data_IF_256203397891
#
_entry.id   IF_256203397891
#
_cell.length_a   1.000
_cell.length_b   1.000
_cell.length_c   1.000
_cell.angle_alpha   90.00
_cell.angle_beta   90.00
_cell.angle_gamma   90.00
#
_symmetry.space_group_name_H-M   'P 1'
#
loop_
_entity.id
_entity.type
_entity.pdbx_description
1 polymer ?
#
# COMPACT_ATOMS: atom_id res chain seq x y z
N UNK A 1 12.50 -28.60 -25.33
CA UNK A 1 13.70 -28.04 -26.10
C UNK A 1 12.78 -26.46 -26.64
N UNK A 2 12.01 -26.14 -27.17
CA UNK A 2 11.53 -24.99 -27.95
C UNK A 2 11.17 -24.02 -26.70
N UNK A 3 10.86 -24.08 -25.77
CA UNK A 3 10.90 -23.09 -24.82
C UNK A 3 12.20 -22.60 -24.24
N UNK A 4 13.18 -23.66 -23.98
CA UNK A 4 14.50 -23.31 -23.49
C UNK A 4 15.06 -22.09 -24.64
N UNK A 5 15.00 -23.21 -26.16
CA UNK A 5 15.60 -21.89 -27.29
C UNK A 5 15.00 -20.53 -27.04
N UNK A 6 13.73 -20.61 -27.05
CA UNK A 6 12.98 -19.10 -26.87
C UNK A 6 13.32 -17.97 -25.59
N UNK A 7 13.80 -18.91 -24.95
CA UNK A 7 14.24 -18.19 -23.08
C UNK A 7 15.26 -17.90 -22.92
N UNK A 8 16.23 -18.76 -24.25
CA UNK A 8 17.99 -18.61 -23.69
C UNK A 8 18.55 -17.36 -24.33
N UNK A 9 17.51 -16.16 -25.04
CA UNK A 9 18.26 -14.71 -25.23
C UNK A 9 17.65 -13.64 -23.68
N UNK A 10 16.84 -14.45 -22.91
CA UNK A 10 16.51 -13.68 -21.80
C UNK A 10 17.21 -13.99 -19.98
N UNK A 11 18.24 -15.03 -20.30
CA UNK A 11 18.88 -15.94 -19.23
C UNK A 11 20.37 -15.94 -19.83
N UNK A 12 21.13 -14.72 -19.75
CA UNK A 12 22.34 -14.69 -20.41
C UNK A 12 23.82 -15.31 -19.62
N UNK A 13 23.40 -15.70 -18.09
CA UNK A 13 24.64 -16.10 -17.07
C UNK A 13 24.19 -17.41 -16.66
N UNK A 14 22.92 -17.40 -16.47
CA UNK A 14 22.03 -19.05 -16.15
C UNK A 14 20.97 -19.29 -16.75
N UNK A 15 20.60 -20.92 -16.84
CA UNK A 15 19.43 -21.22 -17.15
C UNK A 15 18.12 -20.60 -16.06
N UNK A 16 17.35 -19.69 -16.30
CA UNK A 16 16.29 -19.70 -15.64
C UNK A 16 14.39 -20.60 -15.51
N UNK A 17 14.74 -21.18 -17.13
CA UNK A 17 13.68 -22.01 -16.88
C UNK A 17 13.13 -22.82 -15.99
N UNK A 18 13.05 -23.50 -15.63
CA UNK A 18 12.47 -24.53 -14.59
C UNK A 18 11.17 -25.44 -14.56
N UNK A 19 11.54 -26.11 -15.12
CA UNK A 19 10.21 -27.37 -15.75
C UNK A 19 9.78 -27.94 -14.78
N UNK A 20 8.80 -28.07 -14.88
CA UNK A 20 7.79 -28.87 -13.91
C UNK A 20 6.69 -29.37 -14.37
N UNK A 21 5.73 -30.36 -13.12
CA UNK A 21 4.50 -30.29 -13.70
C UNK A 21 3.52 -29.18 -13.22
N UNK A 22 2.67 -29.19 -14.19
CA UNK A 22 1.86 -28.11 -14.67
C UNK A 22 0.75 -27.49 -13.12
N UNK A 23 0.43 -28.54 -12.11
CA UNK A 23 -0.01 -28.31 -10.78
C UNK A 23 1.11 -27.15 -10.03
N UNK A 24 2.66 -27.70 -10.21
CA UNK A 24 3.45 -27.46 -9.20
C UNK A 24 3.87 -25.86 -9.92
N UNK A 25 3.69 -25.49 -11.11
CA UNK A 25 3.94 -24.36 -12.08
C UNK A 25 3.11 -23.50 -11.49
N UNK A 26 1.57 -23.81 -11.70
CA UNK A 26 0.85 -23.09 -11.39
C UNK A 26 0.73 -22.34 -9.36
N UNK A 27 1.19 -23.57 -8.58
CA UNK A 27 1.41 -23.38 -7.14
C UNK A 27 2.41 -22.89 -6.86
N UNK A 28 3.67 -22.87 -7.48
CA UNK A 28 4.67 -22.15 -7.43
C UNK A 28 4.52 -20.68 -7.71
N UNK A 29 3.50 -20.39 -8.88
CA UNK A 29 3.45 -18.67 -8.75
C UNK A 29 2.55 -18.24 -7.34
N UNK A 30 1.84 -18.93 -7.19
CA UNK A 30 0.92 -18.47 -5.96
C UNK A 30 1.46 -18.56 -4.76
N UNK A 31 2.42 -19.41 -4.73
CA UNK A 31 3.50 -19.28 -3.19
C UNK A 31 4.12 -18.13 -3.50
N UNK A 32 4.82 -17.85 -4.87
CA UNK A 32 5.78 -16.95 -4.46
C UNK A 32 5.32 -15.46 -3.91
N UNK A 33 3.97 -14.97 -4.89
CA UNK A 33 3.43 -13.82 -4.09
C UNK A 33 2.73 -14.19 -2.95
N UNK A 34 2.03 -14.74 -2.55
CA UNK A 34 1.60 -15.41 -1.04
C UNK A 34 3.00 -15.08 0.15
N UNK A 35 4.02 -15.23 -0.32
CA UNK A 35 5.68 -15.66 0.49
C UNK A 35 5.65 -13.84 -0.18
N UNK A 36 5.87 -13.08 -0.38
CA UNK A 36 6.19 -12.03 -0.83
C UNK A 36 5.14 -10.53 -0.02
N UNK A 37 4.00 -11.06 -0.16
CA UNK A 37 2.55 -10.47 0.68
C UNK A 37 3.18 -10.92 2.05
N UNK A 38 3.30 -11.73 2.87
CA UNK A 38 3.64 -12.29 3.89
C UNK A 38 4.78 -11.53 4.97
N UNK A 39 6.00 -11.13 4.04
CA UNK A 39 7.00 -9.91 3.98
C UNK A 39 6.44 -8.47 4.43
N UNK A 40 5.17 -8.52 3.64
CA UNK A 40 5.13 -6.99 3.47
C UNK A 40 4.14 -6.94 4.63
N UNK A 41 3.33 -8.16 5.03
CA UNK A 41 2.25 -8.14 6.62
C UNK A 41 2.96 -7.89 7.77
N UNK A 42 4.25 -8.90 7.61
CA UNK A 42 5.11 -8.70 8.91
C UNK A 42 5.83 -7.64 8.98
N UNK A 43 6.18 -7.13 7.96
CA UNK A 43 7.22 -5.63 8.76
C UNK A 43 5.94 -4.51 8.87
N UNK A 44 4.97 -4.09 8.13
CA UNK A 44 3.94 -3.76 8.85
C UNK A 44 3.63 -3.94 10.08
N UNK A 45 3.39 -5.31 10.71
CA UNK A 45 3.00 -5.50 11.75
C UNK A 45 4.39 -5.10 12.74
N UNK A 46 5.20 -5.43 12.60
CA UNK A 46 6.94 -4.70 13.15
C UNK A 46 6.62 -3.42 13.20
N UNK A 47 6.58 -2.45 12.21
CA UNK A 47 6.10 -1.56 12.54
C UNK A 47 5.61 -0.92 13.26
N UNK A 48 3.54 -1.42 13.71
CA UNK A 48 2.91 -0.79 14.41
C UNK A 48 3.66 -1.35 15.86
N UNK A 49 4.00 -2.58 16.11
CA UNK A 49 4.68 -2.70 17.40
C UNK A 49 5.74 -1.48 17.26
N UNK A 50 6.95 -1.20 16.84
CA UNK A 50 8.00 -0.42 17.01
C UNK A 50 7.29 0.69 17.62
N UNK A 51 5.90 1.37 16.95
CA UNK A 51 5.73 2.62 17.45
C UNK A 51 5.13 2.55 18.44
N UNK A 52 4.66 1.54 19.25
CA UNK A 52 4.15 1.09 20.63
C UNK A 52 5.19 1.14 21.69
N UNK A 53 6.33 0.80 21.22
CA UNK A 53 7.82 0.28 22.13
C UNK A 53 8.73 1.50 22.26
N UNK A 54 8.39 2.29 21.14
CA UNK A 54 9.31 3.39 21.07
C UNK A 54 11.03 2.79 20.44
N UNK A 55 10.50 2.40 19.17
CA UNK A 55 11.05 1.58 18.35
C UNK A 55 11.69 2.34 16.63
N UNK A 56 12.78 2.06 16.25
CA UNK A 56 12.66 2.64 15.09
C UNK A 56 12.72 1.93 13.91
N UNK A 57 11.33 1.68 13.49
CA UNK A 57 11.41 0.45 12.27
C UNK A 57 12.53 0.13 11.48
N UNK A 58 13.28 1.46 11.09
CA UNK A 58 13.90 1.34 9.61
C UNK A 58 15.56 0.75 10.53
N UNK A 59 15.54 0.90 11.63
CA UNK A 59 17.17 0.32 12.35
C UNK A 59 16.72 -1.20 12.18
N UNK A 60 15.69 -1.68 12.46
CA UNK A 60 15.02 -3.00 12.87
C UNK A 60 14.95 -3.78 11.59
N UNK A 61 14.47 -2.57 10.40
CA UNK A 61 14.15 -3.06 9.19
C UNK A 61 15.78 -3.87 8.57
N UNK A 62 16.59 -2.74 8.91
CA UNK A 62 18.06 -2.62 8.81
C UNK A 62 19.09 -3.91 8.89
N UNK A 63 18.65 -4.20 10.46
CA UNK A 63 18.98 -5.35 10.86
C UNK A 63 18.66 -6.33 10.84
N UNK A 64 17.38 -6.89 10.59
CA UNK A 64 16.68 -7.92 10.06
C UNK A 64 17.05 -8.49 8.26
N UNK A 65 16.73 -7.28 7.85
CA UNK A 65 17.19 -7.26 6.38
C UNK A 65 18.67 -7.38 5.90
N UNK A 66 20.01 -7.49 6.96
CA UNK A 66 21.11 -7.89 7.14
C UNK A 66 21.26 -9.10 6.77
N UNK A 67 20.90 -10.08 7.32
CA UNK A 67 20.82 -11.45 7.05
C UNK A 67 20.23 -11.76 5.65
N UNK A 68 20.99 -12.54 5.27
CA UNK A 68 20.86 -12.90 3.89
C UNK A 68 19.65 -14.04 3.46
N UNK A 69 19.79 -14.63 4.77
CA UNK A 69 18.22 -15.45 4.66
C UNK A 69 17.20 -14.98 4.64
N UNK A 70 17.18 -13.12 5.06
CA UNK A 70 15.67 -12.50 4.99
C UNK A 70 16.27 -11.78 3.59
N UNK A 71 16.99 -10.60 4.10
CA UNK A 71 16.94 -9.76 2.87
C UNK A 71 16.56 -8.70 2.93
N UNK A 72 16.74 -7.95 2.11
CA UNK A 72 15.79 -6.14 2.61
C UNK A 72 14.56 -6.38 1.42
N UNK A 73 14.92 -7.05 0.34
CA UNK A 73 13.52 -6.89 -0.21
C UNK A 73 12.07 -7.40 0.41
N UNK A 74 11.17 -6.78 -0.17
CA UNK A 74 9.53 -6.77 0.40
C UNK A 74 9.37 -6.09 1.96
N UNK A 75 10.84 -5.78 2.79
CA UNK A 75 10.44 -5.61 3.74
C UNK A 75 10.35 -4.24 4.63
N UNK A 76 9.53 -3.54 3.33
CA UNK A 76 9.47 -1.93 3.36
C UNK A 76 8.70 -1.80 4.37
N UNK A 77 8.10 -1.14 5.64
CA UNK A 77 6.67 -0.44 6.01
C UNK A 77 6.01 -0.05 5.34
N UNK A 78 4.67 0.25 5.08
CA UNK A 78 4.08 1.20 4.49
C UNK A 78 2.28 1.21 4.65
N UNK A 79 1.57 1.63 3.77
CA UNK A 79 -0.09 1.43 4.00
C UNK A 79 -0.46 -0.13 3.58
N UNK A 80 0.43 -0.78 3.22
CA UNK A 80 -0.24 -2.28 3.25
C UNK A 80 -0.43 -2.12 1.76
N UNK A 81 -0.64 -3.61 1.21
CA UNK A 81 -0.27 -3.72 -0.15
C UNK A 81 -1.82 -3.59 -1.25
N UNK A 82 -1.87 -3.64 -2.14
CA UNK A 82 -2.84 -3.31 -3.09
C UNK A 82 -2.31 -3.77 -4.71
N UNK A 83 -3.24 -3.70 -5.37
CA UNK A 83 -2.91 -4.06 -7.11
C UNK A 83 -3.79 -5.35 -7.23
N UNK A 84 -3.52 -6.21 -8.30
CA UNK A 84 -4.33 -6.88 -9.24
C UNK A 84 -3.72 -8.28 -8.81
N UNK A 85 -2.23 -8.62 -8.27
CA UNK A 85 -1.48 -10.08 -7.86
C UNK A 85 -1.84 -10.08 -6.50
N UNK A 86 -1.03 -9.39 -5.75
CA UNK A 86 -1.23 -9.82 -4.39
C UNK A 86 -2.48 -10.05 -3.89
N UNK A 87 -3.49 -9.23 -3.49
CA UNK A 87 -4.67 -9.38 -3.11
C UNK A 87 -5.28 -10.70 -3.93
N UNK A 88 -5.66 -10.91 -5.19
CA UNK A 88 -6.20 -11.91 -5.61
C UNK A 88 -5.44 -12.81 -5.62
N UNK A 89 -4.10 -13.22 -5.44
CA UNK A 89 -3.23 -14.27 -5.22
C UNK A 89 -3.81 -14.96 -4.05
N UNK A 90 -3.51 -14.40 -3.20
CA UNK A 90 -3.35 -14.75 -1.65
C UNK A 90 -4.99 -14.86 -1.32
N UNK A 91 -5.61 -14.68 -1.59
CA UNK A 91 -7.33 -14.61 -1.70
C UNK A 91 -7.58 -16.14 -2.58
N UNK A 92 -7.50 -15.96 -3.63
CA UNK A 92 -6.79 -17.47 -4.61
C UNK A 92 -6.55 -18.95 -4.32
N UNK A 93 -5.30 -18.48 -3.46
CA UNK A 93 -4.38 -19.65 -2.58
C UNK A 93 -5.58 -20.25 -1.05
N UNK A 94 -5.46 -19.23 -0.68
CA UNK A 94 -6.80 -18.80 0.69
C UNK A 94 -8.05 -20.31 0.37
N UNK A 95 -8.43 -19.57 -1.07
CA UNK A 95 -10.19 -20.72 -1.17
C UNK A 95 -9.01 -22.00 -1.79
N UNK A 96 -8.00 -22.52 -2.47
CA UNK A 96 -7.94 -22.93 -2.75
C UNK A 96 -7.75 -24.36 -1.20
N UNK A 97 -7.08 -23.57 -0.65
CA UNK A 97 -6.50 -24.71 0.44
C UNK A 97 -7.49 -25.33 1.24
N UNK A 98 -8.48 -24.77 1.57
CA UNK A 98 -10.47 -24.76 2.09
C UNK A 98 -10.80 -25.92 1.64
N UNK A 99 -11.00 -25.48 -0.14
CA UNK A 99 -10.99 -26.49 -1.16
C UNK A 99 -10.68 -27.43 -1.09
N UNK A 100 -9.43 -27.93 -0.65
CA UNK A 100 -8.98 -28.94 -0.19
C UNK A 100 -9.34 -29.62 1.12
N UNK A 101 -9.51 -28.90 1.98
CA UNK A 101 -9.82 -29.29 3.36
C UNK A 101 -9.20 -29.10 4.45
N UNK A 102 -8.16 -28.02 4.30
CA UNK A 102 -7.27 -27.50 4.60
C UNK A 102 -7.21 -25.68 5.31
N UNK A 103 -7.54 -25.54 6.52
CA UNK A 103 -7.24 -23.97 6.88
C UNK A 103 -6.16 -23.60 6.77
N UNK A 104 -6.13 -22.41 6.22
CA UNK A 104 -4.31 -21.60 5.46
C UNK A 104 -4.36 -20.69 7.22
N UNK A 105 -3.98 -21.32 7.76
CA UNK A 105 -4.22 -20.14 8.99
C UNK A 105 -3.41 -18.55 8.98
N UNK A 106 -1.69 -18.93 8.14
CA UNK A 106 -1.07 -17.51 8.05
C UNK A 106 -1.40 -17.17 6.95
N UNK A 107 -2.33 -17.29 6.16
CA UNK A 107 -2.58 -16.99 4.87
C UNK A 107 -3.39 -15.78 5.33
N UNK A 108 -4.92 -16.53 6.02
CA UNK A 108 -5.73 -15.71 6.37
C UNK A 108 -4.99 -14.58 7.72
N UNK A 109 -3.76 -14.89 8.54
CA UNK A 109 -3.36 -14.34 9.34
C UNK A 109 -2.86 -12.70 8.28
N UNK A 110 -1.68 -13.23 7.05
CA UNK A 110 -1.49 -12.24 6.51
C UNK A 110 -2.51 -11.18 5.59
N UNK A 111 -3.74 -11.50 5.60
CA UNK A 111 -4.77 -10.98 4.82
C UNK A 111 -5.35 -9.75 5.74
N UNK A 112 -5.72 -10.89 7.29
CA UNK A 112 -6.17 -9.78 8.41
C UNK A 112 -5.10 -8.45 8.69
N UNK A 113 -3.77 -8.71 8.58
CA UNK A 113 -3.08 -7.71 8.78
C UNK A 113 -2.82 -6.84 7.64
N UNK A 114 -3.46 -7.18 6.46
CA UNK A 114 -2.82 -6.23 5.43
C UNK A 114 -4.18 -5.50 5.28
N UNK A 115 -5.64 -5.92 5.66
CA UNK A 115 -6.63 -5.15 5.91
C UNK A 115 -7.00 -3.94 6.75
N UNK A 116 -6.21 -4.42 8.20
CA UNK A 116 -6.11 -3.39 9.12
C UNK A 116 -5.08 -2.36 8.74
N UNK A 117 -3.65 -2.89 8.27
CA UNK A 117 -2.98 -1.69 7.42
C UNK A 117 -3.37 -0.77 6.79
N UNK A 118 -4.49 -1.47 5.51
CA UNK A 118 -5.08 -0.45 4.69
C UNK A 118 -5.70 1.08 5.60
N UNK A 119 -6.20 0.18 6.96
CA UNK A 119 -6.89 1.83 7.80
C UNK A 119 -6.31 2.38 8.86
N UNK A 120 -5.18 1.69 8.98
CA UNK A 120 -3.97 2.48 10.09
C UNK A 120 -3.59 4.08 9.85
N UNK A 121 -3.24 4.62 9.14
CA UNK A 121 -3.03 6.03 8.22
C UNK A 121 -4.87 6.83 8.88
N UNK A 122 -5.59 5.98 8.43
CA UNK A 122 -7.52 6.52 9.11
C UNK A 122 -7.82 6.73 10.44
N UNK A 123 -7.19 5.97 11.23
CA UNK A 123 -6.98 5.81 12.68
C UNK A 123 -6.28 6.55 13.44
N UNK A 124 -5.56 6.72 12.71
CA UNK A 124 -4.13 7.85 13.55
C UNK A 124 -4.63 9.17 12.87
N UNK A 125 -5.16 9.56 12.08
CA UNK A 125 -5.56 10.46 11.53
C UNK A 125 -6.58 11.06 12.28
N UNK A 126 -7.60 10.18 12.44
CA UNK A 126 -9.01 10.11 13.56
C UNK A 126 -8.42 10.80 15.15
N UNK A 127 -7.29 10.04 15.64
CA UNK A 127 -7.34 10.12 17.08
C UNK A 127 -6.11 11.48 17.10
N UNK A 128 -5.40 11.59 16.47
CA UNK A 128 -4.89 13.16 16.42
C UNK A 128 -5.61 14.11 16.44
N UNK A 129 -6.85 13.96 15.71
CA UNK A 129 -8.30 15.32 15.90
C UNK A 129 -9.02 14.95 16.62
N UNK A 130 -9.22 14.25 17.30
CA UNK A 130 -10.08 13.62 18.65
C UNK A 130 -10.29 15.05 19.64
N UNK A 131 -8.73 15.27 20.35
CA UNK A 131 -8.73 16.37 21.22
C UNK A 131 -9.27 18.31 20.47
N UNK A 132 -9.51 17.79 19.27
CA UNK A 132 -9.47 19.17 18.33
C UNK A 132 -10.75 19.13 17.77
N UNK A 133 -12.01 18.47 18.29
CA UNK A 133 -13.36 18.04 17.94
C UNK A 133 -13.62 16.92 16.67
N UNK A 134 -12.81 16.22 16.56
CA UNK A 134 -12.45 15.24 15.33
C UNK A 134 -12.23 15.93 14.06
N UNK A 135 -12.29 14.39 13.47
CA UNK A 135 -12.35 15.21 11.78
C UNK A 135 -13.67 15.73 10.79
N UNK A 136 -14.71 15.67 11.58
CA UNK A 136 -16.13 16.23 10.88
C UNK A 136 -15.63 17.86 10.04
N UNK A 137 -16.03 17.79 8.77
CA UNK A 137 -15.69 19.25 8.29
C UNK A 137 -14.15 20.01 8.23
N UNK A 138 -13.07 18.97 9.10
CA UNK A 138 -11.78 19.58 8.15
C UNK A 138 -11.31 18.69 7.05
N UNK A 139 -10.55 19.06 6.09
CA UNK A 139 -10.41 18.85 4.63
C UNK A 139 -8.67 17.95 5.18
N UNK A 140 -8.50 16.73 4.41
CA UNK A 140 -7.40 16.16 4.12
C UNK A 140 -6.75 16.42 2.85
N UNK A 141 -5.51 17.00 2.55
CA UNK A 141 -4.28 16.92 1.56
C UNK A 141 -4.10 15.65 1.47
N UNK A 142 -3.93 15.11 0.11
CA UNK A 142 -3.83 13.41 -0.21
C UNK A 142 -2.67 13.30 -1.23
N UNK A 143 -1.33 13.18 -0.98
CA UNK A 143 -0.67 12.80 -2.66
C UNK A 143 -0.50 11.10 -2.39
N UNK A 144 -1.11 10.96 -3.45
CA UNK A 144 -0.83 9.59 -4.31
C UNK A 144 -2.34 8.33 -3.97
N UNK A 145 -2.59 7.99 -4.95
CA UNK A 145 -4.03 7.41 -5.14
C UNK A 145 -3.44 6.06 -5.93
N UNK A 146 -2.98 5.98 -6.52
CA UNK A 146 -2.17 4.05 -7.13
C UNK A 146 -1.78 3.59 -6.05
N UNK A 147 -1.77 2.22 -6.25
CA UNK A 147 -1.21 1.39 -5.24
C UNK A 147 0.03 0.94 -5.12
N UNK A 148 0.90 2.04 -6.21
CA UNK A 148 2.44 2.08 -6.28
C UNK A 148 2.30 2.99 -7.08
N UNK A 149 3.77 3.61 -7.19
CA UNK A 149 4.27 4.49 -8.36
C UNK A 149 4.36 3.95 -9.83
N UNK A 150 4.08 4.88 -10.68
CA UNK A 150 4.82 4.67 -12.03
C UNK A 150 3.20 3.64 -12.60
N UNK A 151 2.30 3.61 -12.19
CA UNK A 151 0.71 3.21 -12.62
C UNK A 151 -0.18 4.06 -12.19
N UNK A 152 -1.29 3.80 -12.84
CA UNK A 152 -2.51 4.22 -12.91
C UNK A 152 -3.55 3.39 -11.95
N UNK A 153 -2.81 2.52 -11.71
CA UNK A 153 -3.68 1.29 -10.87
C UNK A 153 -4.66 1.11 -9.71
N UNK A 154 -5.69 1.45 -9.24
CA UNK A 154 -6.06 1.79 -8.35
C UNK A 154 -6.82 0.58 -7.75
N UNK A 155 -6.65 -0.97 -8.41
CA UNK A 155 -7.60 -1.85 -7.68
C UNK A 155 -6.47 -2.48 -6.64
N UNK A 156 -7.53 -2.16 -5.29
CA UNK A 156 -7.32 -2.68 -4.09
C UNK A 156 -6.05 -1.68 -3.51
N UNK A 157 -6.20 -0.32 -4.07
CA UNK A 157 -5.11 0.52 -3.14
C UNK A 157 -5.68 1.00 -1.94
N UNK A 158 -4.57 0.80 -0.69
CA UNK A 158 -5.21 1.57 0.28
C UNK A 158 -5.06 3.12 0.19
N UNK A 159 -4.91 3.77 -0.65
CA UNK A 159 -5.99 5.08 -1.00
C UNK A 159 -7.46 5.12 -0.48
N UNK A 160 -7.92 4.49 -1.26
CA UNK A 160 -9.10 3.91 -1.45
C UNK A 160 -10.20 4.00 -0.15
N UNK A 161 -9.24 2.81 0.63
CA UNK A 161 -9.78 2.62 2.36
C UNK A 161 -9.79 3.35 2.94
N UNK A 162 -8.54 4.14 2.97
CA UNK A 162 -8.43 5.34 3.52
C UNK A 162 -9.11 6.90 3.12
N UNK A 163 -9.24 7.11 1.97
CA UNK A 163 -10.24 8.26 1.67
C UNK A 163 -12.05 7.66 2.42
N UNK A 164 -12.10 6.56 2.16
CA UNK A 164 -13.50 5.95 2.48
C UNK A 164 -14.06 5.65 4.10
N UNK A 165 -12.91 5.82 4.48
CA UNK A 165 -12.61 5.50 6.00
C UNK A 165 -12.54 7.01 6.78
N UNK A 166 -12.60 8.25 6.12
CA UNK A 166 -12.40 9.64 6.63
C UNK A 166 -13.42 10.27 5.94
N UNK A 167 -14.50 9.74 4.76
CA UNK A 167 -15.17 10.25 4.40
C UNK A 167 -16.32 10.26 4.79
N UNK A 168 -16.58 8.93 5.13
CA UNK A 168 -17.45 8.36 5.94
C UNK A 168 -17.81 9.09 8.07
N UNK A 169 -16.18 9.47 7.89
CA UNK A 169 -16.28 10.62 9.62
C UNK A 169 -16.66 11.53 9.05
N UNK A 170 -16.82 12.04 8.00
CA UNK A 170 -17.51 13.46 7.63
C UNK A 170 -16.03 14.24 7.02
N UNK A 171 -14.70 14.13 7.09
CA UNK A 171 -13.76 14.66 6.94
C UNK A 171 -13.95 15.17 5.08
N UNK A 172 -13.39 16.19 4.66
CA UNK A 172 -13.13 16.46 3.08
C UNK A 172 -11.41 15.58 2.88
N UNK A 173 -11.63 15.74 1.23
CA UNK A 173 -10.56 14.65 0.93
C UNK A 173 -10.10 15.49 -0.25
N UNK A 174 -9.19 16.18 -0.40
CA UNK A 174 -8.57 16.95 -1.87
C UNK A 174 -7.51 16.17 -2.29
N UNK A 175 -7.62 15.47 -2.93
CA UNK A 175 -6.28 14.39 -3.71
C UNK A 175 -5.39 14.55 -4.79
N UNK A 176 -4.58 13.92 -5.06
CA UNK A 176 -3.78 14.44 -6.28
C UNK A 176 -3.19 13.16 -6.27
N UNK A 177 -2.44 12.72 -7.44
CA UNK A 177 -1.65 11.64 -8.18
C UNK A 177 -1.29 12.20 -9.25
N UNK A 178 -0.32 12.01 -9.78
CA UNK A 178 0.06 12.19 -11.38
C UNK A 178 -0.09 11.67 -12.49
N UNK A 179 -0.54 10.20 -12.17
CA UNK A 179 -1.74 9.61 -13.38
C UNK A 179 -2.44 8.82 -12.80
N UNK A 180 -3.28 8.84 -11.97
CA UNK A 180 -4.37 7.63 -11.51
C UNK A 180 -5.74 8.74 -11.53
N UNK A 181 -5.50 10.23 -11.29
CA UNK A 181 -6.35 11.38 -11.30
C UNK A 181 -7.82 10.51 -11.89
N UNK A 182 -7.85 10.68 -13.28
CA UNK A 182 -9.01 10.31 -14.12
C UNK A 182 -9.69 8.65 -13.58
N UNK A 183 -8.75 7.73 -12.88
CA UNK A 183 -9.73 6.69 -12.68
C UNK A 183 -10.49 6.76 -11.06
N UNK A 184 -9.29 7.55 -10.43
CA UNK A 184 -9.83 8.25 -8.70
C UNK A 184 -11.51 8.91 -9.29
N UNK A 185 -11.20 10.29 -9.83
CA UNK A 185 -12.78 10.83 -10.54
C UNK A 185 -13.54 9.89 -10.96
N UNK A 186 -13.56 8.41 -11.53
CA UNK A 186 -14.83 7.57 -11.52
C UNK A 186 -15.17 6.87 -10.74
N UNK A 187 -13.94 6.44 -9.19
CA UNK A 187 -14.16 6.18 -8.14
C UNK A 187 -14.56 6.48 -7.17
N UNK A 188 -14.52 7.67 -7.45
CA UNK A 188 -15.08 8.31 -5.81
C UNK A 188 -16.28 9.94 -6.73
N UNK A 189 -16.71 9.69 -8.08
CA UNK A 189 -18.02 10.65 -8.84
C UNK A 189 -18.90 10.58 -7.87
N UNK A 190 -19.14 9.87 -7.06
CA UNK A 190 -20.61 10.12 -6.36
C UNK A 190 -20.34 9.97 -4.66
N UNK A 191 -19.10 10.11 -4.46
CA UNK A 191 -18.47 10.79 -3.25
C UNK A 191 -18.36 12.41 -3.25
N UNK A 192 -19.47 13.37 -2.33
CA UNK A 192 -19.06 14.74 -2.42
C UNK A 192 -18.06 15.60 -1.35
N UNK A 193 -17.46 14.51 -0.72
CA UNK A 193 -16.40 15.07 0.24
C UNK A 193 -14.82 14.48 -0.25
N UNK A 194 -15.18 14.16 -1.62
CA UNK A 194 -13.77 13.94 -1.91
C UNK A 194 -13.66 14.94 -3.81
N UNK A 195 -12.50 15.28 -3.88
CA UNK A 195 -12.12 16.28 -4.79
C UNK A 195 -10.76 15.77 -5.22
N UNK A 196 -10.88 15.86 -6.47
CA UNK A 196 -9.33 15.30 -7.05
C UNK A 196 -8.65 16.59 -8.37
N UNK A 197 -7.47 16.67 -7.13
CA UNK A 197 -7.14 18.24 -8.03
C UNK A 197 -5.54 18.06 -8.94
N UNK A 198 -5.38 18.49 -9.80
CA UNK A 198 -4.35 18.35 -10.62
C UNK A 198 -3.23 18.57 -10.79
N UNK A 199 -2.89 19.97 -9.34
CA UNK A 199 -1.70 20.93 -8.67
C UNK A 199 -1.64 19.84 -7.43
N UNK A 200 -0.52 19.48 -7.52
CA UNK A 200 0.13 18.90 -6.20
C UNK A 200 0.21 19.32 -5.03
N UNK A 201 0.50 21.04 -4.98
CA UNK A 201 0.63 21.73 -3.41
C UNK A 201 -1.01 22.35 -4.20
N UNK A 202 -1.54 22.61 -4.73
CA UNK A 202 -3.20 23.23 -4.81
C UNK A 202 -4.18 22.28 -3.83
N UNK A 203 -3.76 21.01 -3.91
CA UNK A 203 -4.20 19.93 -2.87
C UNK A 203 -4.32 20.42 -1.54
N UNK A 204 -3.29 20.97 -1.39
CA UNK A 204 -2.86 21.59 0.41
C UNK A 204 -3.49 22.85 0.86
N UNK A 205 -4.21 23.68 -0.02
CA UNK A 205 -4.74 25.07 0.28
C UNK A 205 -5.78 24.43 1.10
N UNK A 206 -5.54 25.50 2.29
CA UNK A 206 -6.96 25.24 3.32
C UNK A 206 -6.55 24.18 3.60
N UNK A 207 -6.19 22.93 4.07
CA UNK A 207 -5.93 21.44 4.31
C UNK A 207 -5.30 21.51 5.87
N UNK A 208 -5.81 20.84 6.29
CA UNK A 208 -5.77 20.75 8.20
C UNK A 208 -4.27 19.70 7.78
N UNK A 209 -3.87 18.68 7.32
CA UNK A 209 -2.97 18.17 7.11
C UNK A 209 -3.07 17.42 5.56
N UNK A 210 -1.45 16.89 5.78
CA UNK A 210 -0.74 16.46 4.59
C UNK A 210 -0.59 14.71 4.68
N UNK A 211 -1.33 13.55 3.92
CA UNK A 211 -1.16 12.59 4.32
C UNK A 211 -0.53 12.11 2.39
N UNK A 212 0.65 11.09 2.42
CA UNK A 212 1.63 10.79 1.51
C UNK A 212 1.47 9.19 1.44
N UNK A 213 0.57 9.15 0.57
CA UNK A 213 0.27 7.34 0.59
C UNK A 213 1.25 6.41 -0.51
N UNK A 214 1.39 6.92 -1.47
CA UNK A 214 1.95 6.24 -2.84
C UNK A 214 3.84 6.92 -3.02
N UNK A 215 4.39 6.56 -2.95
CA UNK A 215 5.94 6.27 -2.71
C UNK A 215 6.52 6.99 -4.26
N UNK A 216 5.61 8.22 -4.88
CA UNK A 216 6.05 8.59 -6.42
C UNK A 216 7.28 9.44 -5.91
N UNK A 217 8.32 10.00 -6.76
CA UNK A 217 9.67 10.15 -6.75
C UNK A 217 9.55 11.83 -6.51
N UNK A 218 8.54 12.49 -7.27
CA UNK A 218 8.14 13.86 -7.19
C UNK A 218 7.87 13.80 -5.63
N UNK A 219 7.43 13.42 -5.04
CA UNK A 219 6.89 13.60 -3.39
C UNK A 219 8.31 13.29 -2.42
N UNK A 220 9.36 12.45 -2.93
CA UNK A 220 10.31 12.33 -1.90
C UNK A 220 11.19 13.67 -1.56
N UNK A 221 11.41 14.92 -2.06
CA UNK A 221 11.65 15.85 -1.79
C UNK A 221 10.68 17.13 -1.92
N UNK A 222 9.79 17.22 -1.19
CA UNK A 222 8.62 18.17 -1.47
C UNK A 222 8.96 19.91 -0.57
N UNK A 223 9.09 20.55 -1.18
CA UNK A 223 8.83 22.11 -0.73
C UNK A 223 8.22 22.28 0.50
N UNK A 224 8.74 21.91 1.81
CA UNK A 224 8.25 22.10 2.72
C UNK A 224 7.65 23.21 3.51
N UNK A 225 8.22 24.34 2.50
CA UNK A 225 7.87 25.69 3.09
C UNK A 225 6.82 26.14 2.55
N UNK A 226 6.35 25.69 1.32
CA UNK A 226 5.30 26.12 0.49
C UNK A 226 3.90 25.06 1.25
N UNK A 227 3.68 23.93 1.45
CA UNK A 227 3.23 23.44 2.24
C UNK A 227 2.63 24.00 3.53
N UNK A 228 3.69 24.15 4.34
CA UNK A 228 3.73 25.17 5.92
C UNK A 228 2.54 26.41 5.28
N UNK A 229 3.06 27.24 4.11
CA UNK A 229 2.24 28.39 3.97
C UNK A 229 1.07 28.30 3.54
N UNK A 230 0.42 27.13 2.77
CA UNK A 230 -0.81 26.69 2.42
C UNK A 230 -1.59 25.47 3.35
N UNK A 231 -1.51 25.14 4.24
CA UNK A 231 -1.72 24.19 4.99
C UNK A 231 -2.27 25.44 6.42
N UNK A 232 -3.73 25.10 6.93
CA UNK A 232 -4.06 25.72 7.60
C UNK A 232 -3.77 25.70 9.73
N UNK A 233 -3.34 24.72 9.59
CA UNK A 233 -2.35 24.33 11.16
C UNK A 233 -1.34 22.77 10.54
N UNK A 234 -0.21 23.92 10.11
CA UNK A 234 0.76 22.97 9.84
C UNK A 234 1.71 22.40 11.11
N UNK A 235 1.29 20.84 10.94
CA UNK A 235 2.14 19.70 11.76
C UNK A 235 3.78 20.42 12.14
#
# INVERSE_FOLDING_TARGET
>A
ATMRELSAPFARTRDKLIVMGIRSAEMTKYAANCMLATKISFINEIATICERVGADVRDVRNGIGSDSRIGYQFIYPGVGYGGSCFPKDVKALIHTAEAAGMEPKLLNAVEAVNARQKLHMAERIKEYFAPQGGVKGKTLALWGLAFKANTDDMREAAAINIINALTEAGMKVRAFDPVAADNARRIFQDNPLVEIVDDQYGVCDGAQALLVVTEWNQFRNPDFDRIKSLLTAPL
#
